data_IF_759332662283
#
_entry.id   IF_759332662283
#
_cell.length_a   1.000
_cell.length_b   1.000
_cell.length_c   1.000
_cell.angle_alpha   90.00
_cell.angle_beta   90.00
_cell.angle_gamma   90.00
#
_symmetry.space_group_name_H-M   'P 1'
#
loop_
_entity.id
_entity.type
_entity.pdbx_description
1 polymer ?
#
# COMPACT_ATOMS: atom_id res chain seq x y z
N UNK A 1 -55.89 5.31 -1.99
CA UNK A 1 -55.68 5.59 -0.55
C UNK A 1 -54.64 5.64 0.07
N UNK A 2 -53.11 6.44 0.21
CA UNK A 2 -51.83 5.93 0.43
C UNK A 2 -51.78 6.03 2.19
N UNK A 3 -52.20 5.45 3.38
CA UNK A 3 -51.52 5.12 4.40
C UNK A 3 -50.44 5.67 4.39
N UNK A 4 -50.32 6.83 4.68
CA UNK A 4 -49.17 7.20 5.05
C UNK A 4 -48.38 6.56 6.35
N UNK A 5 -47.28 6.13 6.62
CA UNK A 5 -46.29 5.87 7.33
C UNK A 5 -46.29 7.31 8.72
N UNK A 6 -46.86 6.38 10.01
CA UNK A 6 -47.09 6.99 11.17
C UNK A 6 -45.87 7.71 11.42
N UNK A 7 -45.60 8.62 12.00
CA UNK A 7 -44.34 9.13 13.08
C UNK A 7 -43.76 8.01 14.23
N UNK A 8 -44.29 7.04 14.56
CA UNK A 8 -43.85 6.46 15.13
C UNK A 8 -43.49 4.95 14.88
N UNK A 9 -43.47 4.83 13.40
CA UNK A 9 -43.54 3.85 13.27
C UNK A 9 -42.28 3.58 12.21
N UNK A 10 -42.27 5.12 11.88
CA UNK A 10 -41.20 5.74 11.45
C UNK A 10 -39.67 5.49 12.01
N UNK A 11 -39.90 6.14 13.32
CA UNK A 11 -38.87 6.28 14.48
C UNK A 11 -38.41 4.63 14.99
N UNK A 12 -39.20 3.75 14.79
CA UNK A 12 -38.99 1.92 15.37
C UNK A 12 -38.62 1.85 14.11
N UNK A 13 -38.66 1.93 12.98
CA UNK A 13 -37.60 1.36 11.97
C UNK A 13 -36.38 2.04 11.78
N UNK A 14 -36.05 3.55 12.46
CA UNK A 14 -34.99 4.15 12.15
C UNK A 14 -34.25 3.25 13.37
N UNK A 15 -34.50 3.57 14.64
CA UNK A 15 -33.83 2.59 15.42
C UNK A 15 -33.50 1.23 15.64
N UNK A 16 -34.15 0.29 14.79
CA UNK A 16 -33.72 -1.06 14.37
C UNK A 16 -32.76 -1.02 13.32
N UNK A 17 -32.50 -0.14 12.31
CA UNK A 17 -31.94 0.13 11.28
C UNK A 17 -30.44 0.85 12.18
N UNK A 18 -30.53 1.53 13.23
CA UNK A 18 -29.11 2.51 13.16
C UNK A 18 -28.69 1.28 14.43
N UNK A 19 -29.52 0.30 14.81
CA UNK A 19 -28.70 -0.89 15.86
C UNK A 19 -28.18 -1.96 15.19
N UNK A 20 -28.67 -1.91 13.62
CA UNK A 20 -28.24 -3.03 13.05
C UNK A 20 -27.27 -2.85 12.16
N UNK A 21 -26.63 -1.22 11.94
CA UNK A 21 -25.68 -0.85 12.00
C UNK A 21 -24.10 -0.63 12.60
N UNK A 22 -24.52 -0.10 13.55
CA UNK A 22 -23.81 -0.23 15.02
C UNK A 22 -23.19 -1.37 15.03
N UNK A 23 -24.29 -2.44 15.12
CA UNK A 23 -23.42 -4.12 15.32
C UNK A 23 -22.74 -4.36 14.07
N UNK A 24 -23.27 -4.44 13.37
CA UNK A 24 -22.37 -4.37 11.76
C UNK A 24 -20.71 -3.86 11.23
N UNK A 25 -20.47 -2.49 12.31
CA UNK A 25 -19.51 -1.85 12.20
C UNK A 25 -18.16 -2.68 13.35
N UNK A 26 -18.69 -3.43 13.84
CA UNK A 26 -17.64 -4.31 14.85
C UNK A 26 -17.33 -5.46 13.87
N UNK A 27 -17.41 -5.37 13.00
CA UNK A 27 -15.97 -6.32 12.02
C UNK A 27 -14.84 -5.87 12.44
N UNK A 28 -14.28 -6.71 12.99
CA UNK A 28 -12.61 -6.74 13.54
C UNK A 28 -11.80 -7.03 12.37
N UNK A 29 -11.97 -5.76 11.13
CA UNK A 29 -10.83 -6.20 9.82
C UNK A 29 -9.30 -6.13 11.25
N UNK A 30 -8.76 -6.67 10.80
CA UNK A 30 -7.09 -6.46 11.55
C UNK A 30 -7.09 -4.96 11.69
N UNK A 31 -6.92 -5.02 13.04
CA UNK A 31 -6.45 -3.63 13.42
C UNK A 31 -5.31 -3.25 13.21
N UNK A 32 -5.31 -2.72 11.94
CA UNK A 32 -4.00 -1.62 11.43
C UNK A 32 -3.28 -1.35 12.47
N UNK A 33 -2.24 -1.92 13.24
CA UNK A 33 -1.00 -1.34 14.13
C UNK A 33 -1.24 -0.07 14.33
N UNK A 34 -1.68 0.82 14.75
CA UNK A 34 -1.59 2.20 14.72
C UNK A 34 -0.28 2.48 15.29
N UNK A 35 0.18 1.79 15.69
CA UNK A 35 1.54 1.93 16.46
C UNK A 35 2.56 0.77 15.39
N UNK A 36 3.12 1.37 14.43
CA UNK A 36 4.01 0.48 13.75
C UNK A 36 5.16 -0.37 14.64
N UNK A 37 5.80 0.28 15.21
CA UNK A 37 7.03 -0.04 16.02
C UNK A 37 6.88 0.07 17.43
N UNK A 38 7.24 -0.69 18.60
CA UNK A 38 7.20 -0.95 19.80
C UNK A 38 8.23 -0.02 20.23
N UNK A 39 9.51 -0.29 19.29
CA UNK A 39 10.69 0.73 19.44
C UNK A 39 11.24 1.50 17.78
N UNK A 40 10.74 2.55 17.81
CA UNK A 40 11.11 2.99 16.32
C UNK A 40 12.70 2.66 16.29
N UNK A 41 12.99 2.31 14.84
CA UNK A 41 14.51 2.61 13.99
C UNK A 41 14.89 3.94 14.57
N UNK A 42 16.40 4.05 14.93
CA UNK A 42 16.86 5.35 15.06
C UNK A 42 16.57 6.26 13.85
N UNK A 43 16.20 6.22 12.82
CA UNK A 43 16.19 6.95 11.58
C UNK A 43 14.88 6.90 11.17
N UNK A 44 14.27 6.65 11.94
CA UNK A 44 12.52 6.69 12.04
C UNK A 44 11.65 7.67 12.51
N UNK A 45 11.53 8.83 12.36
CA UNK A 45 10.76 9.66 13.49
C UNK A 45 9.32 9.62 13.20
N UNK A 46 7.98 9.28 13.64
CA UNK A 46 6.83 9.42 13.26
C UNK A 46 6.56 10.26 12.83
N UNK A 47 5.29 10.72 11.76
CA UNK A 47 5.31 11.45 11.16
C UNK A 47 6.42 12.39 10.38
N UNK A 48 7.48 12.18 10.20
CA UNK A 48 8.43 12.75 9.43
C UNK A 48 8.51 11.55 8.14
N UNK A 49 9.20 12.86 7.44
CA UNK A 49 9.30 11.93 5.81
C UNK A 49 10.30 11.83 5.62
N UNK A 50 11.33 10.31 5.31
CA UNK A 50 12.94 10.85 5.17
C UNK A 50 12.88 10.83 3.51
N UNK A 51 14.22 10.91 2.70
CA UNK A 51 14.23 10.90 1.17
C UNK A 51 14.96 10.28 1.08
N UNK A 52 15.32 8.97 0.05
CA UNK A 52 16.07 8.30 -0.36
C UNK A 52 16.81 8.35 -1.71
N UNK A 53 18.01 8.58 -2.18
CA UNK A 53 18.02 8.90 -4.03
C UNK A 53 18.11 7.43 -4.35
N UNK A 54 17.71 7.05 -5.52
CA UNK A 54 18.25 5.66 -5.94
C UNK A 54 17.73 5.80 -7.51
N UNK A 55 18.10 4.99 -8.29
CA UNK A 55 17.95 4.77 -9.73
C UNK A 55 16.84 3.79 -9.93
N UNK A 56 16.30 4.44 -11.39
CA UNK A 56 15.14 3.25 -11.55
C UNK A 56 15.58 2.62 -12.70
N UNK A 57 15.20 0.79 -12.00
CA UNK A 57 15.14 -0.32 -12.40
C UNK A 57 14.03 -0.86 -13.94
N UNK A 58 13.15 0.45 -14.13
CA UNK A 58 12.12 -0.11 -14.91
C UNK A 58 13.01 -0.50 -16.77
N UNK A 59 13.89 0.12 -17.29
CA UNK A 59 14.92 0.10 -18.44
C UNK A 59 16.32 0.64 -18.17
N UNK A 60 16.50 0.52 -19.38
CA UNK A 60 18.08 1.27 -19.81
C UNK A 60 18.08 2.35 -19.46
N UNK A 61 17.13 3.02 -19.64
CA UNK A 61 17.08 4.66 -18.88
C UNK A 61 18.22 5.09 -17.95
N UNK A 62 17.74 4.21 -16.58
CA UNK A 62 18.39 4.31 -15.33
C UNK A 62 17.89 5.85 -14.69
N UNK A 63 17.03 6.16 -14.86
CA UNK A 63 16.81 7.62 -14.14
C UNK A 63 16.53 7.75 -13.19
N UNK A 64 17.49 8.86 -12.73
CA UNK A 64 17.67 9.26 -11.07
C UNK A 64 16.63 9.64 -10.39
N UNK A 65 16.02 8.49 -9.01
CA UNK A 65 14.88 8.59 -8.34
C UNK A 65 15.05 9.14 -7.13
N UNK A 66 14.06 10.38 -6.94
CA UNK A 66 13.83 10.42 -4.66
C UNK A 66 12.91 9.77 -4.57
N UNK A 67 12.87 8.69 -3.75
CA UNK A 67 12.00 7.96 -2.95
C UNK A 67 11.78 8.76 -1.83
N UNK A 68 10.55 9.16 -1.67
CA UNK A 68 10.07 9.95 0.25
C UNK A 68 9.05 8.27 0.71
N UNK A 69 9.82 8.08 2.01
CA UNK A 69 9.40 7.67 2.74
C UNK A 69 8.74 7.57 4.22
N UNK A 70 7.60 6.97 4.37
CA UNK A 70 7.00 7.59 5.68
C UNK A 70 6.79 6.58 6.91
N UNK A 71 7.55 6.44 7.56
CA UNK A 71 7.56 4.85 8.24
C UNK A 71 7.94 3.77 8.19
N UNK A 72 9.28 3.92 7.32
CA UNK A 72 9.56 2.72 6.69
C UNK A 72 8.52 2.96 5.42
N UNK A 73 7.91 3.01 4.87
CA UNK A 73 6.73 2.75 3.89
C UNK A 73 7.27 3.86 2.66
N UNK A 74 7.63 3.60 1.03
CA UNK A 74 7.90 4.53 0.30
C UNK A 74 6.38 4.74 -0.23
N UNK A 75 6.26 6.16 -0.67
CA UNK A 75 4.84 6.86 -0.31
C UNK A 75 4.76 7.77 -1.88
N UNK A 76 6.16 7.76 -1.97
CA UNK A 76 6.22 9.23 -3.34
C UNK A 76 7.75 8.34 -3.81
N UNK A 77 7.35 8.69 -5.47
CA UNK A 77 8.46 8.56 -6.57
C UNK A 77 8.53 10.48 -7.35
N UNK A 78 10.13 10.42 -6.98
CA UNK A 78 10.30 12.07 -7.82
C UNK A 78 11.49 11.54 -8.54
N UNK A 79 11.55 12.11 -9.71
CA UNK A 79 12.30 12.38 -10.35
C UNK A 79 14.02 13.13 -9.36
N UNK A 80 15.08 12.66 -9.53
CA UNK A 80 16.24 13.26 -8.95
C UNK A 80 16.92 14.39 -9.73
N UNK A 81 16.72 15.91 -9.29
CA UNK A 81 17.21 16.77 -9.82
C UNK A 81 18.73 16.90 -10.02
N UNK A 82 19.48 16.45 -9.35
CA UNK A 82 21.18 16.29 -9.19
C UNK A 82 21.46 15.27 -9.97
N UNK A 83 20.85 13.60 -10.89
CA UNK A 83 21.22 12.74 -11.28
C UNK A 83 21.92 13.67 -12.85
N UNK A 84 22.83 13.01 -12.90
CA UNK A 84 23.55 13.78 -14.01
C UNK A 84 23.19 13.67 -15.63
N UNK A 85 22.20 12.59 -15.53
CA UNK A 85 21.89 11.56 -16.98
C UNK A 85 20.24 12.27 -17.21
N UNK A 86 19.23 12.06 -16.08
CA UNK A 86 18.09 12.69 -16.40
C UNK A 86 17.30 14.00 -15.72
N UNK A 87 18.89 14.64 -14.83
CA UNK A 87 18.27 15.69 -14.71
C UNK A 87 17.00 16.11 -13.92
N UNK A 88 16.37 15.38 -13.29
CA UNK A 88 14.99 15.50 -13.08
C UNK A 88 13.93 14.86 -13.24
N UNK A 89 14.22 14.21 -14.83
CA UNK A 89 13.37 13.36 -15.65
C UNK A 89 12.99 12.46 -15.64
N UNK A 90 11.68 12.14 -14.70
CA UNK A 90 11.38 10.61 -14.77
C UNK A 90 9.51 10.27 -15.39
N UNK A 91 9.62 9.11 -15.99
CA UNK A 91 8.76 9.02 -16.90
C UNK A 91 7.49 8.47 -16.23
N UNK A 92 6.56 8.21 -17.02
CA UNK A 92 5.28 7.65 -15.91
C UNK A 92 5.34 6.24 -15.36
N UNK A 93 6.14 5.42 -16.16
CA UNK A 93 6.46 3.98 -15.22
C UNK A 93 7.52 4.30 -14.06
N UNK A 94 8.24 5.15 -13.81
CA UNK A 94 8.96 5.43 -13.04
C UNK A 94 8.23 6.03 -12.06
N UNK A 95 7.55 7.12 -12.07
CA UNK A 95 6.44 7.06 -11.49
C UNK A 95 5.40 5.92 -10.68
N UNK A 96 5.18 5.11 -11.21
CA UNK A 96 4.34 4.27 -11.11
C UNK A 96 4.87 2.39 -10.61
N UNK A 97 6.44 2.83 -10.33
CA UNK A 97 7.08 1.96 -9.64
C UNK A 97 6.60 1.57 -8.39
N UNK A 98 6.33 2.53 -7.34
CA UNK A 98 5.37 2.34 -6.52
C UNK A 98 4.27 1.04 -6.62
N UNK A 99 3.63 0.88 -7.48
CA UNK A 99 2.90 0.46 -7.64
C UNK A 99 3.31 -1.35 -7.84
N UNK A 100 4.42 -1.68 -8.56
CA UNK A 100 4.71 -2.77 -8.62
C UNK A 100 5.31 -3.19 -7.33
N UNK A 101 5.61 -1.75 -6.17
CA UNK A 101 6.32 -2.44 -4.96
C UNK A 101 5.38 -3.26 -4.19
N UNK A 102 3.71 -2.21 -4.04
CA UNK A 102 2.87 -2.30 -3.56
C UNK A 102 1.68 -3.65 -4.41
N UNK A 103 2.41 -4.08 -5.08
CA UNK A 103 1.40 -5.21 -5.70
C UNK A 103 1.43 -6.60 -5.05
N UNK A 104 0.00 -6.50 -4.52
CA UNK A 104 -0.35 -8.01 -3.99
C UNK A 104 0.26 -8.95 -5.06
N UNK A 105 0.10 -9.35 -6.21
CA UNK A 105 0.68 -10.15 -7.26
C UNK A 105 2.00 -10.79 -7.32
N UNK A 106 2.63 -9.74 -6.60
CA UNK A 106 3.88 -9.77 -6.18
C UNK A 106 4.99 -10.72 -5.71
N UNK A 107 5.35 -11.80 -6.45
CA UNK A 107 6.49 -12.75 -6.44
C UNK A 107 7.23 -12.47 -4.73
N UNK A 108 6.55 -13.13 -3.49
CA UNK A 108 7.47 -12.90 -2.25
C UNK A 108 8.53 -13.92 -2.28
N UNK A 109 8.74 -14.45 -2.62
CA UNK A 109 9.86 -15.61 -2.63
C UNK A 109 10.24 -16.26 -4.23
N UNK A 110 11.16 -17.32 -4.12
CA UNK A 110 11.30 -17.81 -5.37
C UNK A 110 10.49 -18.73 -5.69
N UNK A 111 9.67 -18.69 -7.01
CA UNK A 111 9.10 -19.81 -7.42
C UNK A 111 9.95 -20.82 -8.64
N UNK A 112 8.95 -22.59 -7.82
CA UNK A 112 9.93 -23.34 -8.75
C UNK A 112 8.99 -23.70 -9.76
N UNK A 113 8.89 -23.83 -11.27
CA UNK A 113 8.05 -24.47 -12.03
C UNK A 113 7.89 -26.28 -11.97
N UNK A 114 6.89 -26.68 -11.34
CA UNK A 114 6.11 -28.11 -12.04
C UNK A 114 5.62 -27.87 -12.92
N UNK A 115 5.69 -28.70 -14.01
CA UNK A 115 5.22 -28.88 -15.58
C UNK A 115 4.24 -27.53 -15.53
N UNK A 116 3.09 -27.19 -15.16
CA UNK A 116 2.31 -26.33 -16.06
C UNK A 116 2.00 -25.19 -14.72
N UNK A 117 2.11 -25.89 -13.17
CA UNK A 117 2.02 -24.87 -12.04
C UNK A 117 3.36 -24.08 -11.73
N UNK A 118 3.07 -23.42 -10.80
CA UNK A 118 4.53 -22.59 -10.09
C UNK A 118 4.33 -22.95 -8.78
N UNK A 119 4.80 -23.55 -7.69
CA UNK A 119 4.90 -23.51 -6.39
C UNK A 119 5.88 -22.44 -5.78
N UNK A 120 5.95 -22.22 -4.56
CA UNK A 120 6.80 -21.51 -3.66
C UNK A 120 8.03 -22.52 -3.49
N UNK A 121 8.89 -21.97 -3.40
CA UNK A 121 9.84 -22.74 -3.25
C UNK A 121 11.03 -22.26 -2.14
N UNK A 122 12.90 -22.90 -1.84
CA UNK A 122 13.38 -22.24 -0.86
C UNK A 122 14.75 -21.41 -1.94
N UNK A 123 15.49 -20.58 -1.25
CA UNK A 123 16.31 -20.41 -2.22
C UNK A 123 17.27 -21.25 -2.75
N UNK A 124 17.93 -22.71 -1.81
CA UNK A 124 18.08 -23.79 -2.12
C UNK A 124 17.97 -24.53 -3.12
N UNK A 125 16.39 -24.09 -3.38
CA UNK A 125 16.30 -25.17 -3.97
C UNK A 125 16.45 -24.20 -5.67
N UNK A 126 16.14 -23.18 -5.48
CA UNK A 126 16.49 -22.15 -6.31
C UNK A 126 17.81 -21.80 -7.51
N UNK A 127 18.82 -22.23 -6.39
CA UNK A 127 19.91 -22.08 -7.34
C UNK A 127 21.19 -23.46 -7.61
#
# INVERSE_FOLDING_TARGET
MTDGIKRRDFLKVLGVSSAGVAASGCSTSEVEKLLPYVVAPEEITPGVSTWYTTVCGSCSAQCGMWVRTREGKAVKVEGNPNHPVSAGGLCSRGHASLQHLYNPDRLAGPMIREGENLRQGTWAEAE
#
